data_IF_950486189064
#
_entry.id   IF_950486189064
#
_cell.length_a   1.000
_cell.length_b   1.000
_cell.length_c   1.000
_cell.angle_alpha   90.00
_cell.angle_beta   90.00
_cell.angle_gamma   90.00
#
_symmetry.space_group_name_H-M   'P 1'
#
loop_
_entity.id
_entity.type
_entity.pdbx_description
1 polymer ?
#
# COMPACT_ATOMS: atom_id res chain seq x y z
N UNK A 1 -15.33 -15.87 2.08
CA UNK A 1 -15.83 -15.14 1.11
C UNK A 1 -15.07 -13.72 1.43
N UNK A 2 -14.31 -13.34 0.37
CA UNK A 2 -13.35 -12.01 0.44
C UNK A 2 -13.79 -11.25 0.84
N UNK A 3 -13.30 -10.49 1.89
CA UNK A 3 -13.37 -8.88 2.78
C UNK A 3 -13.36 -8.01 1.24
N UNK A 4 -13.77 -7.06 1.32
CA UNK A 4 -14.18 -5.49 0.64
C UNK A 4 -12.77 -5.25 0.49
N UNK A 5 -12.30 -5.05 1.19
CA UNK A 5 -10.47 -4.71 0.90
C UNK A 5 -9.87 -4.97 0.32
N UNK A 6 -9.55 -6.49 0.93
CA UNK A 6 -8.92 -7.56 0.10
C UNK A 6 -9.75 -7.20 -1.59
N UNK A 7 -10.63 -7.35 -2.04
CA UNK A 7 -11.11 -7.09 -3.13
C UNK A 7 -10.38 -5.74 -4.05
N UNK A 8 -10.64 -4.69 -3.40
CA UNK A 8 -9.76 -3.44 -3.44
C UNK A 8 -8.56 -3.72 -4.37
N UNK A 9 -7.56 -4.02 -3.18
CA UNK A 9 -6.36 -4.59 -3.53
C UNK A 9 -5.69 -5.22 -4.23
N UNK A 10 -6.81 -5.93 -4.38
CA UNK A 10 -6.79 -7.24 -5.90
C UNK A 10 -7.27 -6.37 -7.54
N UNK A 11 -8.09 -5.54 -7.40
CA UNK A 11 -8.09 -4.99 -7.97
C UNK A 11 -7.64 -3.53 -8.62
N UNK A 12 -6.54 -3.23 -7.30
CA UNK A 12 -5.69 -2.18 -7.55
C UNK A 12 -4.42 -2.87 -8.26
N UNK A 13 -3.95 -4.01 -8.25
CA UNK A 13 -2.73 -4.40 -8.64
C UNK A 13 -3.09 -4.63 -10.05
N UNK A 14 -4.42 -5.51 -10.58
CA UNK A 14 -4.64 -5.72 -11.51
C UNK A 14 -4.52 -4.47 -12.65
N UNK A 15 -4.89 -3.42 -11.95
CA UNK A 15 -4.77 -1.91 -12.62
C UNK A 15 -3.58 -1.39 -13.24
N UNK A 16 -2.83 -1.51 -11.69
CA UNK A 16 -1.44 -1.54 -11.85
C UNK A 16 -0.67 -2.35 -12.59
N UNK A 17 -0.86 -3.72 -12.76
CA UNK A 17 0.03 -4.45 -13.83
C UNK A 17 -0.04 -3.92 -15.21
N UNK A 18 -1.53 -2.96 -15.86
CA UNK A 18 -1.55 -2.99 -16.89
C UNK A 18 -0.52 -1.42 -17.51
N UNK A 19 -0.29 -0.92 -16.72
CA UNK A 19 0.89 0.42 -17.07
C UNK A 19 2.24 -0.05 -17.19
N UNK A 20 2.60 0.01 -18.47
CA UNK A 20 3.99 -0.54 -18.78
C UNK A 20 4.80 -0.28 -17.95
N UNK A 21 6.21 -1.02 -17.05
CA UNK A 21 6.56 -0.58 -16.52
C UNK A 21 7.69 0.43 -16.84
N UNK A 22 8.05 0.89 -17.90
CA UNK A 22 8.65 2.31 -18.61
C UNK A 22 8.26 3.42 -18.15
N UNK A 23 6.49 4.08 -17.85
CA UNK A 23 5.64 5.11 -17.67
C UNK A 23 5.68 5.17 -15.89
N UNK A 24 5.80 6.09 -15.94
CA UNK A 24 5.74 6.59 -13.83
C UNK A 24 4.51 6.77 -13.79
N UNK A 25 4.00 5.88 -12.79
CA UNK A 25 2.70 5.87 -11.88
C UNK A 25 2.48 6.50 -10.63
N UNK A 26 1.20 7.54 -10.60
CA UNK A 26 1.33 7.97 -9.08
C UNK A 26 -0.23 7.50 -8.41
N UNK A 27 -0.40 6.92 -7.39
CA UNK A 27 -0.98 6.37 -7.00
C UNK A 27 -1.79 7.79 -5.61
N UNK A 28 -2.84 8.21 -6.08
CA UNK A 28 -3.22 9.64 -5.04
C UNK A 28 -4.44 8.98 -4.54
N UNK A 29 -4.76 8.91 -3.51
CA UNK A 29 -6.22 8.63 -2.81
C UNK A 29 -6.01 8.25 -0.99
N UNK A 30 -6.97 8.15 -0.46
CA UNK A 30 -6.97 8.14 1.14
C UNK A 30 -7.15 6.76 0.75
N UNK A 31 -6.16 5.91 1.59
CA UNK A 31 -6.15 4.06 1.60
C UNK A 31 -6.69 3.90 3.01
N UNK A 32 -7.13 4.75 4.11
CA UNK A 32 -7.44 4.53 5.20
C UNK A 32 -6.58 3.79 5.78
N UNK A 33 -5.17 3.80 5.92
CA UNK A 33 -4.03 2.83 6.19
C UNK A 33 -3.35 3.61 7.21
N UNK A 34 -3.47 3.26 8.51
CA UNK A 34 -2.28 3.37 9.34
C UNK A 34 -1.20 2.46 9.53
N UNK A 35 -0.19 2.96 8.41
CA UNK A 35 1.71 1.54 8.28
C UNK A 35 2.24 1.47 9.82
N UNK A 36 2.26 2.14 10.60
CA UNK A 36 2.94 2.60 11.98
C UNK A 36 4.13 3.09 11.68
N UNK A 37 4.87 3.44 12.73
CA UNK A 37 6.29 4.75 12.80
C UNK A 37 7.22 3.38 12.17
N UNK A 38 7.28 2.09 12.57
CA UNK A 38 8.54 1.19 12.13
C UNK A 38 8.76 1.01 10.75
N UNK A 39 7.96 0.91 10.33
CA UNK A 39 7.44 0.48 8.56
C UNK A 39 8.67 0.49 8.07
N UNK A 40 9.12 1.80 8.19
CA UNK A 40 10.20 2.11 7.09
C UNK A 40 11.70 1.66 7.92
N UNK A 41 11.43 0.95 8.97
CA UNK A 41 13.00 0.11 9.48
C UNK A 41 12.79 -1.32 8.47
N UNK A 42 11.75 -1.99 7.98
CA UNK A 42 11.32 -2.90 7.86
C UNK A 42 11.50 -2.86 6.07
N UNK A 43 10.87 -1.34 5.45
CA UNK A 43 10.29 -1.45 3.74
C UNK A 43 11.18 0.12 3.81
N UNK A 44 12.53 0.48 3.14
CA UNK A 44 13.28 1.56 3.38
C UNK A 44 12.40 2.78 2.56
N UNK A 45 11.88 1.92 1.32
CA UNK A 45 11.22 3.07 0.71
C UNK A 45 9.93 3.23 1.09
N UNK A 46 9.73 2.80 2.14
CA UNK A 46 8.01 3.52 2.63
C UNK A 46 8.58 4.88 4.13
N UNK A 47 8.29 5.64 3.00
CA UNK A 47 8.54 7.14 3.96
C UNK A 47 7.12 7.38 5.15
N UNK A 48 7.53 7.13 5.87
CA UNK A 48 6.53 7.05 7.54
C UNK A 48 6.83 8.58 8.73
N UNK A 49 7.22 9.27 7.92
CA UNK A 49 7.95 10.33 9.44
C UNK A 49 6.31 11.21 9.71
N UNK A 50 4.98 10.97 9.77
CA UNK A 50 3.96 11.62 10.36
C UNK A 50 2.82 10.17 10.77
N UNK A 51 3.62 8.62 10.47
CA UNK A 51 2.46 7.71 10.50
C UNK A 51 2.24 7.45 11.97
N UNK A 52 1.30 6.85 12.48
CA UNK A 52 0.72 6.44 13.46
C UNK A 52 1.08 5.81 14.77
N UNK A 53 1.85 5.08 15.65
CA UNK A 53 2.63 4.26 16.21
C UNK A 53 1.30 2.82 16.01
N UNK A 54 0.55 2.74 15.67
CA UNK A 54 -0.41 1.64 15.55
C UNK A 54 -0.58 1.26 13.87
N UNK A 55 -0.48 0.08 13.24
CA UNK A 55 -0.32 -0.38 12.46
C UNK A 55 -2.43 -0.76 12.30
N UNK A 56 -2.93 -0.64 11.65
CA UNK A 56 -3.98 -0.92 11.46
C UNK A 56 -3.81 -2.43 10.16
N UNK A 57 -5.01 -3.05 9.74
CA UNK A 57 -5.12 -4.52 8.33
C UNK A 57 -4.93 -3.50 7.27
N UNK A 58 -5.38 -2.29 6.87
CA UNK A 58 -5.36 -1.41 5.66
C UNK A 58 -3.69 -1.34 5.72
N UNK A 59 -3.18 -0.80 6.60
CA UNK A 59 -1.71 -0.41 6.58
C UNK A 59 -0.55 -1.94 6.34
N UNK A 60 -1.23 -2.90 6.57
CA UNK A 60 -0.58 -4.20 6.39
C UNK A 60 -0.73 -4.26 4.65
N UNK A 61 -2.32 -4.55 4.57
CA UNK A 61 -2.40 -4.66 2.79
C UNK A 61 -1.68 -3.45 1.83
N UNK A 62 -1.43 -2.08 2.21
CA UNK A 62 -0.95 -1.09 1.50
C UNK A 62 0.41 -1.47 1.71
N UNK A 63 1.35 -1.91 2.58
CA UNK A 63 2.59 -2.15 2.83
C UNK A 63 2.75 -3.78 2.09
N UNK A 64 1.92 -4.41 1.94
CA UNK A 64 1.90 -5.69 1.02
C UNK A 64 1.96 -5.15 -0.61
N UNK A 65 0.85 -4.02 -0.78
CA UNK A 65 0.81 -3.91 -2.22
C UNK A 65 2.20 -2.95 -2.50
N UNK A 66 2.57 -2.30 -1.94
CA UNK A 66 4.39 -1.09 -2.36
C UNK A 66 5.28 -2.29 -1.66
N UNK A 67 5.23 -3.26 -1.39
CA UNK A 67 6.53 -4.18 -1.64
C UNK A 67 6.35 -5.33 -3.13
N UNK A 68 5.02 -4.77 -3.52
CA UNK A 68 4.84 -6.07 -4.57
C UNK A 68 5.32 -5.14 -6.00
N UNK A 69 5.15 -3.62 -5.66
CA UNK A 69 5.43 -3.36 -6.71
C UNK A 69 6.47 -1.91 -7.01
#
# INVERSE_FOLDING_TARGET
MMDKCDQFYLQLQERTDKVPKGDMTILMRDFNACVGKQEHLIIPQMATPHAADVKNENGIRLADFCLAN
#
